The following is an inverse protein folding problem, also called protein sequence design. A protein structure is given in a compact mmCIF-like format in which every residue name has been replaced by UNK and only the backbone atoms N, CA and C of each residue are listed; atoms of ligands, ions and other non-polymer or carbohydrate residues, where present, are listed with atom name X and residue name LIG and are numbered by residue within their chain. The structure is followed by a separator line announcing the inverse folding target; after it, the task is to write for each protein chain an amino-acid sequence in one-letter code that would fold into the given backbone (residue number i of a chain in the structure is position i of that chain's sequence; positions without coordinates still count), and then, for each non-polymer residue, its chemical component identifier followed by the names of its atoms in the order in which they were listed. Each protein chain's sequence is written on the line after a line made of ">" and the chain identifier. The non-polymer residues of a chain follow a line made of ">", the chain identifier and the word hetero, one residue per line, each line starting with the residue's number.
data_IF_237741789664
#
_entry.id   IF_237741789664
#
_cell.length_a   1.000
_cell.length_b   1.000
_cell.length_c   1.000
_cell.angle_alpha   90.00
_cell.angle_beta   90.00
_cell.angle_gamma   90.00
#
_symmetry.space_group_name_H-M   'P 1'
#
loop_
_entity.id
_entity.type
_entity.pdbx_description
1 polymer ?
#
# COMPACT_ATOMS: atom_id res chain seq x y z
N UNK A 1 -4.45 43.53 22.21
CA UNK A 1 -4.88 42.64 22.92
C UNK A 1 -3.84 42.48 24.51
N UNK A 2 -4.44 43.25 25.16
CA UNK A 2 -3.25 43.12 26.12
C UNK A 2 -3.26 41.88 26.84
N UNK A 3 -2.24 41.56 26.93
CA UNK A 3 -2.21 40.01 28.04
C UNK A 3 -2.15 40.61 29.33
N UNK A 4 -3.18 40.44 30.32
CA UNK A 4 -3.23 40.70 31.50
C UNK A 4 -2.26 39.91 31.87
N UNK A 5 -1.16 41.14 32.93
CA UNK A 5 -0.09 39.96 33.65
C UNK A 5 -0.59 40.11 34.68
N UNK A 6 -1.25 38.28 34.72
CA UNK A 6 -1.77 38.00 35.79
C UNK A 6 -0.29 37.22 36.91
N UNK A 7 -0.20 38.08 37.73
CA UNK A 7 1.35 37.73 38.45
C UNK A 7 0.91 36.48 39.42
N UNK A 8 1.18 35.58 38.46
CA UNK A 8 0.74 34.25 39.42
C UNK A 8 2.34 34.13 40.48
N UNK A 9 1.94 34.45 41.59
CA UNK A 9 3.06 34.11 42.62
C UNK A 9 3.32 32.46 42.65
N UNK A 10 4.75 31.64 42.58
CA UNK A 10 4.28 30.77 42.83
C UNK A 10 5.93 30.68 43.94
N UNK A 11 6.14 29.61 44.42
CA UNK A 11 6.96 28.95 44.79
C UNK A 11 8.34 28.55 44.09
N UNK A 12 9.32 29.35 43.79
CA UNK A 12 10.65 29.36 43.47
C UNK A 12 11.49 27.62 43.56
N UNK A 13 11.98 27.01 43.23
CA UNK A 13 12.44 25.74 43.85
C UNK A 13 13.71 26.21 44.50
N UNK A 14 14.04 25.68 45.80
CA UNK A 14 15.40 25.61 46.68
C UNK A 14 16.34 24.54 46.17
N UNK A 15 15.99 23.33 45.77
CA UNK A 15 17.02 22.18 45.39
C UNK A 15 16.43 21.69 44.09
N UNK A 16 17.38 21.25 43.56
CA UNK A 16 17.19 20.58 41.93
C UNK A 16 15.94 19.19 42.49
N UNK A 17 15.70 18.43 43.49
CA UNK A 17 15.13 17.16 43.62
C UNK A 17 13.87 17.33 44.26
N UNK A 18 13.41 18.91 44.66
CA UNK A 18 11.70 18.86 45.12
C UNK A 18 11.05 19.10 43.91
N UNK A 19 9.83 18.60 43.98
CA UNK A 19 8.81 18.79 43.09
C UNK A 19 8.84 19.77 42.41
N UNK A 20 7.87 20.14 41.80
CA UNK A 20 7.42 21.65 40.99
C UNK A 20 5.96 21.71 41.53
N UNK A 21 5.18 22.97 42.24
CA UNK A 21 4.54 23.28 41.93
C UNK A 21 3.18 22.62 41.50
N UNK A 22 2.21 21.41 41.82
CA UNK A 22 1.23 21.24 41.02
C UNK A 22 0.37 22.41 40.56
N UNK A 23 0.13 23.71 40.69
CA UNK A 23 -0.29 24.79 40.36
C UNK A 23 0.09 25.24 39.62
N UNK A 24 1.78 25.59 39.34
CA UNK A 24 2.49 26.08 38.68
C UNK A 24 2.38 25.32 37.05
N UNK A 25 2.60 24.03 37.29
CA UNK A 25 1.89 23.51 36.22
C UNK A 25 0.91 23.05 35.58
N UNK A 26 0.03 23.41 35.99
CA UNK A 26 -1.51 23.63 36.00
C UNK A 26 -1.37 24.87 34.72
N UNK A 27 -0.89 25.97 35.69
CA UNK A 27 -1.11 27.38 35.17
C UNK A 27 -0.14 27.63 33.88
N UNK A 28 0.94 26.46 33.69
CA UNK A 28 1.80 27.00 32.00
C UNK A 28 1.10 25.83 31.16
N UNK A 29 0.22 24.86 31.70
CA UNK A 29 -0.77 24.21 30.92
C UNK A 29 -1.74 25.44 30.20
N UNK A 30 -2.63 26.10 31.04
CA UNK A 30 -3.63 26.71 30.77
C UNK A 30 -2.91 27.71 29.85
N UNK A 31 -1.59 28.28 29.98
CA UNK A 31 -1.22 29.39 29.38
C UNK A 31 -0.52 28.53 27.54
N UNK A 32 -0.11 27.54 27.81
CA UNK A 32 -0.15 26.43 26.27
C UNK A 32 -1.41 26.54 25.81
N UNK A 33 -2.19 26.45 26.23
CA UNK A 33 -4.14 26.12 25.99
C UNK A 33 -3.75 27.55 25.06
N UNK A 34 -4.08 28.75 25.60
CA UNK A 34 -4.10 29.97 25.39
C UNK A 34 -2.99 30.20 24.13
N UNK A 35 -2.41 29.52 23.95
CA UNK A 35 -1.30 29.66 22.58
C UNK A 35 -0.01 30.22 22.63
N UNK A 36 0.35 30.49 23.96
CA UNK A 36 2.08 31.16 24.47
C UNK A 36 2.98 29.84 23.52
N UNK A 37 3.88 30.45 23.34
CA UNK A 37 5.00 29.44 22.21
C UNK A 37 5.74 29.13 23.77
N UNK A 38 5.91 27.52 23.63
CA UNK A 38 7.16 27.18 24.64
C UNK A 38 8.13 27.98 25.07
N UNK A 39 8.77 28.53 24.25
CA UNK A 39 10.20 29.36 24.31
C UNK A 39 10.15 30.57 25.48
N UNK A 40 8.83 31.37 25.23
CA UNK A 40 8.58 32.56 26.27
C UNK A 40 8.07 31.38 27.40
N UNK A 41 7.39 30.46 27.44
CA UNK A 41 7.21 30.06 29.14
C UNK A 41 9.04 29.14 30.08
N UNK A 42 9.68 28.47 28.85
CA UNK A 42 10.61 28.14 29.54
C UNK A 42 11.70 29.45 29.69
N UNK A 43 11.40 30.92 29.28
CA UNK A 43 12.17 31.76 29.43
C UNK A 43 11.77 32.60 30.85
N UNK A 44 10.32 32.59 30.69
CA UNK A 44 9.43 33.20 32.11
C UNK A 44 9.72 32.79 33.41
N UNK A 45 9.41 31.39 33.35
CA UNK A 45 9.17 30.37 34.33
C UNK A 45 10.56 29.64 34.49
N UNK A 46 11.53 29.83 33.86
CA UNK A 46 13.06 29.50 33.92
C UNK A 46 12.81 27.69 34.21
N UNK A 47 11.53 27.00 33.28
CA UNK A 47 11.67 25.59 33.27
C UNK A 47 12.61 24.86 32.17
N UNK A 48 13.04 23.97 32.41
CA UNK A 48 13.92 23.24 31.63
C UNK A 48 12.89 22.80 30.20
N UNK A 49 13.10 22.79 29.05
CA UNK A 49 12.47 22.25 28.06
C UNK A 49 12.03 20.83 28.10
N UNK A 50 12.90 20.12 28.80
CA UNK A 50 12.24 18.24 29.43
C UNK A 50 11.84 18.17 30.19
N UNK A 51 12.01 19.10 31.33
CA UNK A 51 10.46 19.31 31.87
C UNK A 51 9.26 19.75 31.39
N UNK A 52 9.24 20.21 30.56
CA UNK A 52 7.73 20.93 29.62
C UNK A 52 7.37 19.82 28.92
N UNK A 53 8.32 19.28 28.81
CA UNK A 53 7.84 18.37 27.78
C UNK A 53 7.61 17.01 28.63
N UNK A 54 7.87 16.81 29.57
CA UNK A 54 7.58 15.82 30.49
C UNK A 54 6.13 16.02 31.27
N UNK A 55 5.66 17.28 31.17
CA UNK A 55 4.56 17.34 32.34
C UNK A 55 3.31 17.11 30.87
N UNK A 56 3.61 17.67 29.92
CA UNK A 56 2.53 17.89 28.53
C UNK A 56 2.64 16.34 28.40
N UNK A 57 3.37 15.52 28.46
CA UNK A 57 3.35 13.28 28.19
C UNK A 57 2.30 13.43 29.62
N UNK A 58 2.50 13.56 30.58
CA UNK A 58 1.53 12.98 31.78
C UNK A 58 0.56 13.73 31.24
N UNK A 59 0.11 15.04 30.42
CA UNK A 59 -1.27 15.90 30.68
C UNK A 59 -1.71 15.52 29.40
N UNK A 60 -1.21 14.07 28.79
CA UNK A 60 -2.12 13.54 27.06
C UNK A 60 -2.03 14.98 26.24
N UNK A 61 -1.16 15.76 26.65
CA UNK A 61 -0.74 16.97 25.32
C UNK A 61 0.17 16.85 24.71
N UNK A 62 -0.25 16.03 23.14
CA UNK A 62 0.88 15.21 22.33
C UNK A 62 1.46 16.30 21.98
N UNK A 63 2.64 16.76 22.52
CA UNK A 63 3.39 17.64 22.09
C UNK A 63 4.44 17.46 21.05
N UNK A 64 4.69 16.23 20.10
CA UNK A 64 5.22 16.27 18.98
C UNK A 64 5.93 17.21 17.69
N UNK A 65 6.77 17.64 18.40
CA UNK A 65 7.69 19.00 17.91
C UNK A 65 8.03 18.73 16.58
N UNK A 66 7.63 17.65 16.40
CA UNK A 66 8.17 16.80 15.19
C UNK A 66 7.06 17.00 14.05
N UNK A 67 7.49 17.91 12.64
CA UNK A 67 6.98 17.37 11.75
C UNK A 67 6.87 16.05 11.23
N UNK A 68 5.38 16.17 11.70
CA UNK A 68 4.79 14.74 10.40
C UNK A 68 4.61 14.61 9.16
N UNK A 69 4.99 13.95 8.32
CA UNK A 69 4.85 13.88 7.08
C UNK A 69 3.33 12.22 6.88
N UNK A 70 2.70 12.93 5.97
CA UNK A 70 1.43 12.08 6.03
C UNK A 70 1.99 10.79 4.78
N UNK A 71 1.25 9.81 4.76
CA UNK A 71 1.57 8.54 3.96
C UNK A 71 1.74 9.05 2.67
N UNK A 72 0.64 10.00 1.90
CA UNK A 72 0.56 10.22 0.63
C UNK A 72 1.97 11.36 0.20
N UNK A 73 2.12 12.33 1.32
CA UNK A 73 3.33 13.03 0.82
C UNK A 73 5.27 12.09 0.95
N UNK A 74 5.35 11.23 1.90
CA UNK A 74 6.47 10.10 1.43
C UNK A 74 6.32 9.58 0.45
N UNK A 75 4.98 9.21 -0.34
CA UNK A 75 5.12 7.87 -1.56
C UNK A 75 5.11 8.98 -2.22
N UNK A 76 4.89 10.48 -2.44
CA UNK A 76 5.79 11.24 -3.43
C UNK A 76 6.97 11.67 -4.00
N UNK A 77 7.74 11.82 -2.23
CA UNK A 77 9.16 12.23 -2.74
C UNK A 77 9.98 10.79 -2.95
N UNK A 78 9.33 9.82 -2.44
CA UNK A 78 9.76 8.50 -3.31
C UNK A 78 10.10 8.10 -4.48
N UNK A 79 8.48 8.45 -5.36
CA UNK A 79 8.15 8.41 -6.05
C UNK A 79 8.90 9.62 -7.68
N UNK A 80 9.07 10.49 -6.93
CA UNK A 80 9.93 11.63 -7.71
C UNK A 80 11.39 11.43 -7.73
N UNK A 81 12.02 10.49 -6.55
CA UNK A 81 13.05 10.07 -6.69
C UNK A 81 13.72 8.56 -7.27
N UNK A 82 12.53 7.91 -7.73
CA UNK A 82 12.54 7.03 -8.76
C UNK A 82 12.41 7.37 -10.27
N UNK A 83 11.64 8.59 -10.30
CA UNK A 83 12.02 9.26 -11.28
C UNK A 83 13.25 9.96 -12.19
N UNK A 84 14.04 9.86 -11.39
CA UNK A 84 15.27 10.08 -11.10
C UNK A 84 15.89 11.67 -10.51
N UNK A 85 14.78 11.93 -9.77
CA UNK A 85 15.56 13.47 -8.81
C UNK A 85 16.43 12.86 -7.78
N UNK A 86 17.36 13.52 -7.86
CA UNK A 86 18.53 13.65 -6.51
C UNK A 86 17.26 13.89 -5.06
N UNK A 87 18.03 13.64 -3.96
CA UNK A 87 17.39 13.49 -2.48
C UNK A 87 17.42 15.31 -2.21
N UNK A 88 18.46 15.84 -2.80
CA UNK A 88 18.35 17.46 -2.59
C UNK A 88 17.41 18.05 -3.59
N UNK A 89 17.09 17.70 -4.55
CA UNK A 89 16.24 18.25 -5.34
C UNK A 89 14.83 17.81 -4.33
N UNK A 90 14.57 16.66 -3.96
CA UNK A 90 13.27 16.28 -3.66
C UNK A 90 13.44 16.95 -2.29
N UNK A 91 14.14 17.57 -1.69
CA UNK A 91 14.28 18.10 -0.29
C UNK A 91 14.16 19.70 -0.52
N UNK A 92 14.14 20.48 -1.63
CA UNK A 92 14.19 22.08 -1.77
C UNK A 92 12.43 22.07 -2.76
N UNK A 93 12.33 20.50 -3.25
CA UNK A 93 10.65 20.65 -3.53
C UNK A 93 9.77 20.61 -2.84
N UNK A 94 9.76 19.58 -1.93
CA UNK A 94 9.28 19.05 -0.67
C UNK A 94 8.82 19.88 0.29
N UNK A 95 10.54 20.82 0.69
CA UNK A 95 10.53 21.20 1.95
C UNK A 95 10.71 20.58 2.98
N UNK A 96 11.35 19.61 2.61
CA UNK A 96 11.85 18.45 3.90
C UNK A 96 12.89 19.28 4.81
N UNK A 97 12.61 19.06 6.28
CA UNK A 97 13.01 19.34 6.97
C UNK A 97 15.53 18.36 7.05
N UNK A 98 14.84 17.47 6.15
CA UNK A 98 16.19 16.42 6.26
C UNK A 98 16.41 15.99 5.29
N UNK A 99 17.96 15.62 4.16
CA UNK A 99 17.96 14.59 3.32
C UNK A 99 18.08 12.97 4.47
N UNK A 100 18.28 12.82 5.14
CA UNK A 100 18.64 11.88 6.12
C UNK A 100 16.80 11.08 6.22
N UNK A 101 15.70 12.05 6.27
CA UNK A 101 14.56 11.47 6.32
C UNK A 101 13.93 10.85 5.03
N UNK A 102 14.42 11.53 3.90
CA UNK A 102 14.16 10.99 2.84
C UNK A 102 14.97 9.54 2.43
N UNK A 103 15.86 9.62 3.06
CA UNK A 103 16.82 8.32 2.87
C UNK A 103 16.03 7.14 3.36
N UNK A 104 15.68 7.37 4.78
CA UNK A 104 15.16 6.69 5.85
C UNK A 104 13.49 5.86 4.94
N UNK A 105 13.17 6.75 4.32
CA UNK A 105 11.41 6.37 3.44
C UNK A 105 11.84 5.78 2.41
N UNK A 106 13.38 6.02 1.54
CA UNK A 106 13.15 5.09 0.17
C UNK A 106 13.54 3.96 0.33
N UNK A 107 14.93 4.16 1.65
CA UNK A 107 15.08 2.79 2.51
C UNK A 107 13.76 1.73 3.33
N UNK A 108 12.70 2.57 3.40
CA UNK A 108 11.52 1.80 4.07
C UNK A 108 10.42 0.85 2.86
N UNK A 109 10.72 1.98 1.31
CA UNK A 109 9.91 1.70 0.77
C UNK A 109 10.44 0.57 -0.45
N UNK A 110 11.88 0.39 -0.34
CA UNK A 110 12.30 -0.51 -1.17
C UNK A 110 12.29 -1.59 -0.17
N UNK A 111 12.17 -2.19 0.77
CA UNK A 111 11.82 -3.03 1.83
C UNK A 111 10.82 -3.47 1.82
N UNK A 112 9.65 -2.98 1.68
CA UNK A 112 7.89 -2.81 1.79
C UNK A 112 7.59 -3.93 0.27
N UNK A 113 8.56 -3.03 -0.98
CA UNK A 113 8.62 -3.32 -2.11
C UNK A 113 9.30 -4.58 -2.71
N UNK A 114 10.42 -5.57 -1.77
CA UNK A 114 10.83 -6.20 -1.90
C UNK A 114 10.05 -7.25 -1.40
N UNK A 115 9.81 -7.03 -0.19
CA UNK A 115 8.48 -8.05 0.46
C UNK A 115 7.44 -8.70 -0.24
N UNK A 116 7.09 -7.55 -0.84
CA UNK A 116 6.05 -7.39 -1.85
C UNK A 116 6.41 -7.86 -3.17
N UNK A 117 7.34 -7.90 -4.06
CA UNK A 117 8.37 -8.69 -4.75
C UNK A 117 8.43 -10.36 -4.81
N UNK A 118 8.69 -10.69 -3.35
CA UNK A 118 9.03 -11.56 -3.01
C UNK A 118 7.22 -12.72 -2.58
N UNK A 119 6.31 -11.77 -2.33
CA UNK A 119 5.65 -12.52 -2.13
C UNK A 119 4.36 -12.86 -3.85
N UNK A 120 4.39 -12.10 -4.43
CA UNK A 120 3.24 -11.55 -5.47
C UNK A 120 3.64 -12.06 -6.67
N UNK A 121 4.71 -12.07 -7.62
CA UNK A 121 4.55 -12.45 -8.75
C UNK A 121 4.22 -13.66 -9.33
N UNK A 122 4.86 -14.83 -8.47
CA UNK A 122 3.80 -16.26 -8.66
C UNK A 122 1.98 -16.55 -8.66
N UNK A 123 1.24 -15.63 -7.52
CA UNK A 123 0.04 -15.94 -7.64
C UNK A 123 -0.80 -15.33 -8.58
N UNK A 124 -0.07 -14.30 -8.78
CA UNK A 124 -1.19 -13.49 -10.14
C UNK A 124 -0.50 -14.31 -11.47
N UNK A 125 0.73 -14.49 -11.59
CA UNK A 125 0.95 -15.66 -13.18
C UNK A 125 0.65 -16.77 -12.65
N UNK A 126 0.13 -17.91 -11.35
CA UNK A 126 -0.47 -18.87 -11.66
C UNK A 126 -2.16 -18.87 -12.00
N UNK A 127 -2.80 -17.88 -11.36
CA UNK A 127 -3.80 -17.41 -11.67
C UNK A 127 -4.45 -16.92 -12.90
N UNK A 128 -3.95 -16.66 -13.49
CA UNK A 128 -3.77 -15.90 -14.75
C UNK A 128 -3.45 -17.17 -15.99
N UNK A 129 -2.89 -18.11 -15.69
CA UNK A 129 -2.14 -19.24 -16.39
C UNK A 129 -3.45 -20.02 -16.24
N UNK A 130 -4.14 -20.94 -15.27
CA UNK A 130 -5.25 -21.49 -14.80
C UNK A 130 -6.34 -20.94 -15.28
N UNK A 131 -6.69 -19.79 -15.18
CA UNK A 131 -7.79 -19.32 -15.98
C UNK A 131 -7.96 -19.25 -17.64
N UNK A 132 -6.36 -19.22 -18.36
CA UNK A 132 -6.15 -19.33 -19.62
C UNK A 132 -6.31 -20.81 -20.19
N UNK A 133 -6.24 -21.90 -19.18
CA UNK A 133 -5.74 -22.81 -19.63
C UNK A 133 -7.41 -23.80 -19.37
N UNK A 134 -8.27 -23.29 -18.48
CA UNK A 134 -9.65 -23.76 -18.22
C UNK A 134 -10.64 -23.06 -19.78
N UNK A 135 -10.44 -21.95 -19.84
CA UNK A 135 -10.41 -21.49 -21.37
C UNK A 135 -10.44 -22.29 -22.48
N UNK A 136 -9.29 -22.51 -22.21
CA UNK A 136 -8.55 -23.62 -24.03
C UNK A 136 -9.26 -24.89 -23.94
N UNK A 137 -9.24 -25.26 -22.74
CA UNK A 137 -9.97 -26.81 -22.53
C UNK A 137 -11.02 -26.78 -23.15
N UNK A 138 -12.47 -25.94 -22.22
CA UNK A 138 -13.59 -25.37 -22.64
C UNK A 138 -13.80 -25.58 -24.82
N UNK A 139 -12.67 -24.76 -25.02
CA UNK A 139 -13.10 -24.15 -26.36
C UNK A 139 -12.85 -25.90 -27.30
N UNK A 140 -11.92 -26.41 -26.71
CA UNK A 140 -11.44 -27.41 -27.72
C UNK A 140 -12.12 -28.57 -27.12
N UNK A 141 -12.47 -28.99 -26.03
CA UNK A 141 -13.97 -29.68 -26.08
C UNK A 141 -15.09 -29.49 -26.82
N UNK A 142 -15.72 -28.42 -26.92
CA UNK A 142 -16.84 -27.95 -27.75
C UNK A 142 -16.64 -28.14 -29.25
N UNK A 143 -15.29 -28.05 -29.70
CA UNK A 143 -14.58 -28.09 -31.27
C UNK A 143 -14.98 -29.53 -31.29
N UNK A 144 -14.33 -30.39 -30.15
CA UNK A 144 -14.38 -31.89 -30.61
C UNK A 144 -15.71 -32.10 -30.56
N UNK A 145 -16.62 -32.00 -29.62
CA UNK A 145 -18.19 -32.33 -29.75
C UNK A 145 -19.01 -31.89 -30.86
N UNK A 146 -18.61 -30.32 -31.69
CA UNK A 146 -19.68 -29.94 -33.05
C UNK A 146 -18.40 -30.98 -33.77
N UNK A 147 -17.29 -30.95 -34.07
CA UNK A 147 -17.05 -32.53 -35.14
C UNK A 147 -17.44 -33.63 -35.07
N UNK A 148 -17.48 -34.50 -33.88
CA UNK A 148 -18.18 -35.52 -33.36
C UNK A 148 -19.74 -35.30 -34.13
N UNK A 149 -20.25 -34.10 -33.71
CA UNK A 149 -21.69 -34.46 -34.21
C UNK A 149 -21.79 -34.31 -35.91
N UNK A 150 -20.73 -33.60 -36.41
CA UNK A 150 -21.17 -33.57 -38.17
C UNK A 150 -20.30 -34.56 -38.69
N UNK A 151 -19.61 -35.62 -38.01
CA UNK A 151 -19.08 -37.31 -38.31
C UNK A 151 -20.35 -37.66 -38.17
N UNK A 152 -21.42 -38.20 -37.11
CA UNK A 152 -22.29 -38.43 -36.89
C UNK A 152 -23.38 -38.12 -38.19
N UNK A 153 -23.83 -37.12 -38.02
CA UNK A 153 -24.86 -36.46 -39.33
C UNK A 153 -23.94 -36.62 -40.90
N UNK A 154 -22.57 -36.93 -41.06
CA UNK A 154 -22.39 -37.24 -42.68
C UNK A 154 -22.64 -38.86 -42.98
N UNK A 155 -22.38 -39.23 -41.69
CA UNK A 155 -22.39 -40.92 -41.71
C UNK A 155 -23.56 -41.34 -42.13
N UNK A 156 -24.88 -40.66 -41.07
CA UNK A 156 -25.79 -41.01 -40.92
C UNK A 156 -26.60 -40.60 -42.55
N UNK A 157 -26.18 -39.66 -43.32
CA UNK A 157 -26.59 -39.31 -44.50
C UNK A 157 -26.01 -40.02 -45.48
N UNK A 158 -25.12 -40.42 -45.05
CA UNK A 158 -24.63 -42.23 -45.92
C UNK A 158 -25.42 -43.24 -46.21
N UNK A 159 -26.04 -43.14 -44.69
CA UNK A 159 -26.87 -44.56 -44.24
C UNK A 159 -28.08 -44.50 -44.90
N UNK A 160 -28.63 -43.10 -44.84
CA UNK A 160 -29.77 -42.71 -45.90
C UNK A 160 -29.96 -42.79 -47.16
N UNK A 161 -28.66 -42.40 -47.57
CA UNK A 161 -28.35 -42.43 -49.58
C UNK A 161 -27.95 -43.62 -50.04
N UNK A 162 -27.53 -45.16 -49.02
CA UNK A 162 -27.31 -46.40 -49.37
C UNK A 162 -28.46 -47.02 -49.30
N UNK A 163 -29.71 -46.64 -48.46
CA UNK A 163 -30.99 -47.06 -48.76
C UNK A 163 -32.19 -46.57 -49.56
N UNK A 164 -32.13 -45.34 -49.58
CA UNK A 164 -32.56 -44.86 -50.72
C UNK A 164 -32.34 -44.83 -52.20
N UNK A 165 -31.11 -45.27 -52.32
CA UNK A 165 -30.10 -45.24 -54.14
C UNK A 165 -29.86 -46.72 -54.27
N UNK A 166 -30.06 -47.35 -53.07
CA UNK A 166 -29.66 -48.93 -53.52
C UNK A 166 -28.08 -49.04 -53.86
N UNK A 167 -27.29 -47.81 -53.53
CA UNK A 167 -25.57 -48.14 -54.14
C UNK A 167 -25.24 -48.09 -53.00
N UNK A 168 -24.34 -49.22 -52.88
CA UNK A 168 -23.27 -49.07 -52.04
C UNK A 168 -21.95 -48.12 -51.83
N UNK A 169 -21.94 -47.22 -50.73
CA UNK A 169 -21.35 -45.98 -51.11
C UNK A 169 -19.98 -46.22 -49.97
N UNK A 170 -20.09 -46.94 -48.99
CA UNK A 170 -19.33 -47.70 -47.82
C UNK A 170 -18.28 -48.91 -47.86
N UNK A 171 -17.09 -48.55 -48.21
CA UNK A 171 -16.03 -49.68 -48.24
C UNK A 171 -16.37 -50.73 -47.45
N UNK A 172 -17.10 -51.84 -47.44
CA UNK A 172 -16.87 -53.31 -46.48
C UNK A 172 -15.69 -54.10 -46.56
N UNK A 173 -15.62 -54.26 -45.23
CA UNK A 173 -14.38 -55.22 -44.69
C UNK A 173 -14.35 -56.36 -45.55
N UNK A 174 -14.19 -56.79 -47.07
CA UNK A 174 -14.11 -57.90 -47.50
C UNK A 174 -13.69 -58.34 -49.06
N UNK A 175 -13.95 -56.76 -49.92
CA UNK A 175 -13.51 -56.74 -51.14
C UNK A 175 -12.42 -57.10 -51.28
N UNK A 176 -12.17 -58.32 -51.94
CA UNK A 176 -10.73 -58.69 -52.26
C UNK A 176 -10.51 -57.43 -53.57
N UNK A 177 -9.19 -56.47 -52.84
CA UNK A 177 -7.97 -55.41 -54.11
C UNK A 177 -8.29 -56.91 -55.68
N UNK A 178 -8.86 -56.54 -56.49
CA UNK A 178 -8.52 -56.80 -57.84
C UNK A 178 -6.85 -56.36 -58.23
N UNK A 179 -5.71 -57.64 -57.67
CA UNK A 179 -4.57 -56.87 -58.48
C UNK A 179 -4.06 -56.40 -59.60
N UNK A 180 -3.90 -55.32 -59.94
CA UNK A 180 -3.72 -55.29 -61.66
C UNK A 180 -2.38 -55.41 -61.64
#
# INVERSE_FOLDING_TARGET
>A
MDTKETEFEFQFRTSNKQSFDKRLISHIIELLNQGVPRRDLIERYGVCSATLTRWLRGHHLDVTTRKSYTSSEKRSVVRAIESGMTVNQAQSAFKISSPSVIQRWVKKFKEENTELVDLKPIEVAKKVAEISEETDLRALKKALEEANLKIKALDTMIDIAEEQLKIDIRKKSGARQSSK
#
